data_IF_401348357182
#
_entry.id   IF_401348357182
#
_cell.length_a   1.000
_cell.length_b   1.000
_cell.length_c   1.000
_cell.angle_alpha   90.00
_cell.angle_beta   90.00
_cell.angle_gamma   90.00
#
_symmetry.space_group_name_H-M   'P 1'
#
loop_
_entity.id
_entity.type
_entity.pdbx_description
1 polymer ?
#
# COMPACT_ATOMS: atom_id res chain seq x y z
N UNK A 1 24.76 15.03 -29.02
CA UNK A 1 24.42 14.22 -28.15
C UNK A 1 25.35 13.45 -27.42
N UNK A 2 25.81 13.45 -25.98
CA UNK A 2 26.71 12.40 -25.57
C UNK A 2 26.06 11.54 -25.49
N UNK A 3 26.04 10.12 -26.10
CA UNK A 3 25.66 8.67 -25.97
C UNK A 3 26.13 8.80 -23.88
N UNK A 4 24.93 8.34 -23.46
CA UNK A 4 24.83 7.50 -22.00
C UNK A 4 26.08 6.14 -22.20
N UNK A 5 26.24 6.58 -21.54
CA UNK A 5 27.13 4.81 -21.93
C UNK A 5 26.41 3.55 -20.51
N UNK A 6 26.53 2.93 -21.37
CA UNK A 6 25.36 1.73 -20.92
C UNK A 6 25.93 1.52 -19.51
N UNK A 7 24.90 1.59 -18.62
CA UNK A 7 24.71 1.64 -17.51
C UNK A 7 24.15 0.35 -16.95
N UNK A 8 24.35 -0.48 -17.75
CA UNK A 8 23.86 -1.71 -17.70
C UNK A 8 24.76 -2.65 -16.84
N UNK A 9 26.23 -2.95 -16.89
CA UNK A 9 27.14 -3.62 -15.98
C UNK A 9 27.43 -3.42 -14.42
N UNK A 10 27.61 -2.39 -14.43
CA UNK A 10 27.37 -1.44 -12.89
C UNK A 10 26.27 -2.19 -11.76
N UNK A 11 25.42 -1.88 -12.67
CA UNK A 11 23.77 -1.90 -11.80
C UNK A 11 23.76 -3.75 -11.87
N UNK A 12 23.95 -4.49 -12.97
CA UNK A 12 23.69 -5.64 -12.64
C UNK A 12 24.88 -5.90 -11.04
N UNK A 13 26.00 -5.79 -10.91
CA UNK A 13 26.69 -5.83 -10.25
C UNK A 13 26.40 -5.80 -8.94
N UNK A 14 25.73 -4.63 -8.59
CA UNK A 14 24.69 -4.21 -7.36
C UNK A 14 23.94 -4.84 -7.30
N UNK A 15 23.04 -5.49 -8.17
CA UNK A 15 21.70 -6.47 -8.01
C UNK A 15 22.16 -7.49 -7.35
N UNK A 16 23.54 -8.42 -7.98
CA UNK A 16 24.18 -9.04 -7.04
C UNK A 16 24.36 -9.06 -5.87
N UNK A 17 25.10 -8.17 -5.58
CA UNK A 17 25.88 -7.85 -4.35
C UNK A 17 24.44 -7.95 -3.26
N UNK A 18 23.62 -7.52 -3.91
CA UNK A 18 22.40 -7.12 -2.86
C UNK A 18 21.08 -8.80 -2.47
N UNK A 19 21.57 -9.38 -3.66
CA UNK A 19 21.00 -10.74 -3.34
C UNK A 19 22.11 -11.71 -2.75
N UNK A 20 23.20 -11.09 -2.43
CA UNK A 20 24.04 -12.17 -1.86
C UNK A 20 23.50 -12.09 -0.14
N UNK A 21 23.65 -13.81 0.82
CA UNK A 21 23.04 -13.66 1.37
C UNK A 21 24.99 -12.52 2.68
N UNK A 22 26.08 -13.09 2.70
CA UNK A 22 27.04 -11.79 3.33
C UNK A 22 27.37 -10.49 2.70
N UNK A 23 27.10 -10.26 1.67
CA UNK A 23 27.15 -9.47 1.18
C UNK A 23 25.98 -7.96 0.98
N UNK A 24 24.46 -8.53 1.46
CA UNK A 24 23.64 -7.65 1.36
C UNK A 24 23.84 -6.46 2.70
N UNK A 25 24.24 -6.59 3.60
CA UNK A 25 24.42 -5.70 4.50
C UNK A 25 25.38 -4.14 4.01
N UNK A 26 26.26 -4.76 3.40
CA UNK A 26 27.08 -3.37 2.47
C UNK A 26 26.71 -3.33 0.77
N UNK A 27 25.44 -3.79 0.28
CA UNK A 27 25.20 -3.64 -1.19
C UNK A 27 24.72 -2.13 -1.17
N UNK A 28 24.79 -1.46 -2.37
CA UNK A 28 23.84 -0.11 -2.36
C UNK A 28 22.51 0.07 -2.58
N UNK A 29 22.44 -1.53 -3.14
CA UNK A 29 20.93 -2.00 -3.82
C UNK A 29 20.57 -3.05 -2.85
N UNK A 30 19.35 -2.85 -2.08
CA UNK A 30 19.18 -3.94 -0.84
C UNK A 30 18.40 -5.32 -1.15
N UNK A 31 17.48 -4.99 -2.45
CA UNK A 31 17.25 -6.20 -3.08
C UNK A 31 16.01 -7.17 -1.90
N UNK A 32 15.34 -6.29 -0.93
CA UNK A 32 14.10 -6.61 0.06
C UNK A 32 13.46 -7.94 -0.60
N UNK A 33 13.14 -8.94 -0.04
CA UNK A 33 11.93 -9.45 -0.20
C UNK A 33 11.01 -8.87 -0.28
N UNK A 34 9.89 -8.54 -1.06
CA UNK A 34 8.53 -8.24 -1.11
C UNK A 34 7.52 -9.02 -0.62
N UNK A 35 7.90 -10.77 -0.12
CA UNK A 35 7.33 -11.62 0.14
C UNK A 35 6.00 -12.03 -0.72
N UNK A 36 5.74 -11.37 -2.32
CA UNK A 36 4.71 -11.52 -2.91
C UNK A 36 5.28 -12.62 -3.72
N UNK A 37 4.71 -14.05 -3.43
CA UNK A 37 5.25 -15.24 -4.16
C UNK A 37 4.53 -15.55 -5.44
N UNK A 38 3.49 -14.99 -5.98
CA UNK A 38 2.83 -15.41 -7.34
C UNK A 38 2.26 -14.09 -8.12
N UNK A 39 2.26 -13.81 -9.10
CA UNK A 39 1.28 -12.81 -9.86
C UNK A 39 -0.16 -12.85 -9.99
N UNK A 40 -0.66 -11.90 -9.98
CA UNK A 40 -2.26 -12.62 -9.89
C UNK A 40 -2.52 -13.41 -11.26
N UNK A 41 -3.48 -13.97 -11.26
CA UNK A 41 -3.77 -15.49 -12.02
C UNK A 41 -5.20 -15.18 -12.16
N UNK A 42 -6.34 -14.39 -11.96
CA UNK A 42 -7.31 -14.02 -12.45
C UNK A 42 -8.70 -14.51 -11.27
N UNK A 43 -8.19 -15.56 -10.15
CA UNK A 43 -9.30 -15.76 -9.56
C UNK A 43 -9.22 -15.32 -8.33
N UNK A 44 -8.71 -13.85 -8.32
CA UNK A 44 -8.90 -12.95 -7.17
C UNK A 44 -10.46 -12.39 -7.13
N UNK A 45 -10.61 -12.67 -6.03
CA UNK A 45 -12.11 -11.83 -5.55
C UNK A 45 -12.58 -11.45 -4.51
N UNK A 46 -13.37 -10.24 -4.40
CA UNK A 46 -13.36 -9.64 -3.05
C UNK A 46 -13.40 -8.65 -3.43
N UNK A 47 -13.93 -7.56 -1.75
CA UNK A 47 -13.62 -6.01 -1.85
C UNK A 47 -12.05 -6.04 -1.16
N UNK A 48 -11.56 -5.19 -1.46
CA UNK A 48 -10.14 -4.53 -0.47
C UNK A 48 -9.62 -3.69 -0.22
N UNK A 49 -9.34 -2.86 0.79
CA UNK A 49 -9.05 -1.33 1.25
C UNK A 49 -7.14 -1.30 0.67
N UNK A 50 -6.79 -0.56 -0.12
CA UNK A 50 -5.55 -0.14 -0.27
C UNK A 50 -5.29 1.17 0.26
N UNK A 51 -4.23 1.59 0.52
CA UNK A 51 -3.91 2.28 1.61
C UNK A 51 -2.06 3.33 0.56
N UNK A 52 -1.95 3.90 -0.20
CA UNK A 52 -0.80 4.67 -0.72
C UNK A 52 -0.45 5.44 -0.01
N UNK A 53 0.70 5.68 0.92
CA UNK A 53 1.37 6.50 1.60
C UNK A 53 2.45 6.71 0.70
N UNK A 54 3.47 8.26 0.31
CA UNK A 54 4.42 8.09 -0.45
C UNK A 54 4.58 9.84 -0.53
N UNK A 55 4.15 10.57 -0.13
CA UNK A 55 4.52 12.22 -0.04
C UNK A 55 3.57 12.88 0.90
N UNK A 56 3.20 14.24 0.76
CA UNK A 56 2.61 15.34 1.32
C UNK A 56 0.78 14.97 0.98
N UNK A 57 0.37 13.63 0.49
CA UNK A 57 -0.83 13.30 0.00
C UNK A 57 -1.14 11.51 0.34
N UNK A 58 -1.64 11.37 0.96
CA UNK A 58 -1.68 10.06 0.79
C UNK A 58 -3.45 9.48 0.30
N UNK A 59 -3.37 8.91 -0.18
CA UNK A 59 -4.62 7.70 -0.43
C UNK A 59 -5.44 6.44 -0.21
N UNK A 60 -6.41 6.62 0.01
CA UNK A 60 -7.93 5.43 0.40
C UNK A 60 -7.86 4.74 -0.81
N UNK A 61 -8.28 3.87 -1.20
CA UNK A 61 -8.71 3.24 -2.14
C UNK A 61 -9.40 2.05 -1.64
N UNK A 62 -10.53 2.21 -2.30
CA UNK A 62 -11.40 0.61 -2.18
C UNK A 62 -11.66 0.18 -3.66
N UNK A 63 -11.39 -0.86 -3.38
CA UNK A 63 -11.38 -1.70 -5.02
C UNK A 63 -11.96 -3.12 -4.76
N UNK A 64 -12.86 -2.87 -5.42
CA UNK A 64 -13.81 -4.55 -5.94
C UNK A 64 -13.17 -5.80 -7.02
N UNK A 65 -12.65 -6.61 -6.84
CA UNK A 65 -12.58 -7.63 -8.10
C UNK A 65 -13.70 -8.84 -7.65
N UNK A 66 -13.81 -9.21 -9.13
CA UNK A 66 -14.71 -10.29 -9.53
C UNK A 66 -14.05 -10.70 -10.60
N UNK A 67 -14.33 -12.04 -10.38
CA UNK A 67 -13.71 -13.48 -11.30
C UNK A 67 -13.62 -13.32 -12.59
N UNK A 68 -15.05 -12.65 -13.15
CA UNK A 68 -15.44 -12.51 -14.76
C UNK A 68 -14.36 -12.23 -15.77
N UNK A 69 -13.90 -11.29 -15.64
CA UNK A 69 -12.67 -10.22 -16.31
C UNK A 69 -11.60 -9.70 -15.82
N UNK A 70 -10.96 -10.12 -15.14
CA UNK A 70 -9.97 -9.47 -14.56
C UNK A 70 -10.07 -7.53 -14.50
N UNK A 71 -11.05 -7.12 -14.56
CA UNK A 71 -11.44 -5.73 -14.78
C UNK A 71 -11.64 -4.90 -13.47
N UNK A 72 -11.15 -4.05 -12.59
CA UNK A 72 -10.98 -3.32 -11.78
C UNK A 72 -12.42 -2.67 -11.77
N UNK A 73 -13.67 -3.58 -11.38
CA UNK A 73 -14.86 -2.82 -11.48
C UNK A 73 -15.79 -1.47 -11.19
N UNK A 74 -15.02 -1.66 -9.93
CA UNK A 74 -15.08 -0.27 -9.20
C UNK A 74 -14.06 -0.03 -8.20
N UNK A 75 -13.50 1.11 -8.52
CA UNK A 75 -12.00 1.84 -7.43
C UNK A 75 -12.35 3.37 -7.03
N UNK A 76 -12.75 3.57 -5.82
CA UNK A 76 -13.70 4.69 -5.20
C UNK A 76 -12.10 4.88 -4.50
N UNK A 77 -11.81 6.25 -4.41
CA UNK A 77 -10.54 6.84 -3.87
C UNK A 77 -10.93 7.78 -3.86
N UNK A 78 -9.86 8.52 -2.42
CA UNK A 78 -9.87 9.43 -1.67
C UNK A 78 -8.84 10.22 -1.32
N UNK A 79 -8.39 10.91 -1.90
CA UNK A 79 -6.68 11.90 -1.48
C UNK A 79 -6.84 12.88 0.01
N UNK A 80 -5.83 12.42 0.56
CA UNK A 80 -6.79 12.77 2.23
C UNK A 80 -4.78 13.24 2.55
N UNK A 81 -5.00 14.82 2.70
CA UNK A 81 -3.48 15.55 2.95
C UNK A 81 -2.99 14.82 4.15
N UNK A 82 -1.46 15.34 4.46
CA UNK A 82 -1.01 14.83 5.43
C UNK A 82 -0.41 16.33 6.54
N UNK A 83 -1.08 16.86 7.44
CA UNK A 83 -0.70 18.26 7.77
C UNK A 83 0.88 18.19 7.90
N UNK A 84 2.00 19.46 7.61
CA UNK A 84 3.18 19.14 7.86
C UNK A 84 3.88 18.95 9.03
N UNK A 85 2.91 18.83 10.26
CA UNK A 85 3.14 18.60 11.93
C UNK A 85 2.91 17.15 11.76
N UNK A 86 1.94 16.60 11.31
CA UNK A 86 2.03 15.33 11.37
C UNK A 86 3.42 14.25 10.30
N UNK A 87 3.50 15.07 9.00
CA UNK A 87 4.72 14.29 8.68
C UNK A 87 5.64 14.61 9.56
N UNK A 88 6.02 15.81 10.01
CA UNK A 88 7.24 15.73 11.00
C UNK A 88 7.09 15.21 12.06
N UNK A 89 6.23 14.76 12.72
CA UNK A 89 6.11 13.94 13.85
C UNK A 89 6.28 13.19 14.49
N UNK A 90 5.51 12.08 15.04
CA UNK A 90 6.18 10.39 15.53
C UNK A 90 5.20 9.51 14.11
N UNK A 91 5.93 8.73 14.31
CA UNK A 91 5.06 7.36 13.35
C UNK A 91 3.82 7.35 14.19
N UNK A 92 3.52 7.17 15.25
CA UNK A 92 1.98 7.39 15.96
C UNK A 92 1.21 7.94 15.56
N UNK A 93 1.63 9.19 15.50
CA UNK A 93 0.79 10.41 15.03
C UNK A 93 0.49 10.52 13.47
N UNK A 94 1.10 9.62 12.40
CA UNK A 94 0.98 9.17 11.10
C UNK A 94 -0.25 8.26 11.33
N UNK A 95 0.41 7.41 11.84
CA UNK A 95 -1.02 6.17 11.78
C UNK A 95 -1.97 6.24 12.38
N UNK A 96 -2.31 7.39 13.55
CA UNK A 96 -3.88 7.66 13.92
C UNK A 96 -4.64 8.54 13.18
N UNK A 97 -3.54 9.70 12.14
CA UNK A 97 -4.06 10.42 11.11
C UNK A 97 -4.61 9.25 10.30
N UNK A 98 -3.67 8.39 9.51
CA UNK A 98 -4.09 7.52 8.68
C UNK A 98 -5.37 6.77 8.72
N UNK A 99 -5.79 6.48 10.33
CA UNK A 99 -6.99 5.42 10.87
C UNK A 99 -8.31 6.44 10.75
N UNK A 100 -8.04 7.52 11.28
CA UNK A 100 -9.11 8.62 11.27
C UNK A 100 -9.54 8.83 9.97
N UNK A 101 -8.41 9.09 9.10
CA UNK A 101 -8.55 9.20 7.13
C UNK A 101 -9.82 8.53 6.84
N UNK A 102 -9.32 6.57 7.11
CA UNK A 102 -10.04 5.59 6.89
C UNK A 102 -11.83 5.58 7.95
N UNK A 103 -11.42 5.59 8.61
CA UNK A 103 -12.62 6.03 9.43
C UNK A 103 -13.72 7.14 9.10
N UNK A 104 -13.72 8.28 8.27
CA UNK A 104 -13.97 8.93 7.45
C UNK A 104 -14.57 8.71 6.37
N UNK A 105 -13.86 7.89 6.02
CA UNK A 105 -13.70 7.14 4.16
C UNK A 105 -15.49 6.19 4.34
N UNK A 106 -14.39 5.17 5.65
CA UNK A 106 -16.01 3.90 5.76
C UNK A 106 -17.45 4.84 5.87
N UNK A 107 -17.39 5.70 6.45
CA UNK A 107 -18.69 6.23 6.52
C UNK A 107 -19.37 7.01 5.21
N UNK A 108 -18.20 7.95 4.88
CA UNK A 108 -18.06 7.85 2.88
C UNK A 108 -18.42 7.67 2.46
N UNK A 109 -18.68 5.93 2.01
CA UNK A 109 -18.92 4.86 1.57
C UNK A 109 -20.06 4.52 1.25
N UNK A 110 -21.19 4.73 1.45
CA UNK A 110 -22.65 3.84 1.87
C UNK A 110 -23.28 2.70 1.11
N UNK A 111 -22.49 2.52 -0.03
CA UNK A 111 -22.26 0.88 -0.41
C UNK A 111 -21.71 -0.13 -0.07
N UNK A 112 -20.14 0.55 1.45
CA UNK A 112 -20.14 -1.12 2.03
C UNK A 112 -20.90 -1.01 3.40
N UNK A 113 -21.71 0.13 3.96
CA UNK A 113 -22.36 -0.28 5.11
C UNK A 113 -23.60 -0.79 4.60
N UNK A 114 -23.82 -1.05 3.92
CA UNK A 114 -24.76 -1.59 3.21
C UNK A 114 -24.76 -3.06 2.73
N UNK A 115 -23.71 -3.75 2.87
CA UNK A 115 -23.28 -4.67 2.44
C UNK A 115 -22.64 -5.71 4.10
N UNK A 116 -22.39 -5.03 4.70
CA UNK A 116 -21.07 -5.55 5.82
C UNK A 116 -21.79 -4.48 7.24
N UNK A 117 -22.85 -4.88 7.72
CA UNK A 117 -23.51 -4.36 9.31
C UNK A 117 -22.40 -4.81 9.89
N UNK A 118 -22.27 -5.85 10.40
CA UNK A 118 -21.78 -6.38 11.02
C UNK A 118 -20.16 -5.69 12.09
N UNK A 119 -19.12 -5.22 10.83
CA UNK A 119 -18.24 -5.00 10.94
C UNK A 119 -18.07 -3.80 12.17
N UNK A 120 -19.63 -2.84 11.98
CA UNK A 120 -18.84 -1.87 13.21
C UNK A 120 -19.05 -2.28 14.43
N UNK A 121 -19.46 -3.47 14.72
CA UNK A 121 -19.54 -4.28 16.27
C UNK A 121 -18.02 -4.94 16.55
N UNK A 122 -17.42 -4.63 15.73
CA UNK A 122 -16.11 -6.17 15.91
C UNK A 122 -15.25 -4.71 16.11
N UNK A 123 -14.96 -3.81 15.49
CA UNK A 123 -13.61 -2.57 15.63
C UNK A 123 -13.52 -1.71 16.71
N UNK A 124 -14.02 -1.86 17.75
CA UNK A 124 -14.32 -1.38 19.22
C UNK A 124 -13.52 -2.63 20.08
N UNK A 125 -13.43 -3.68 19.61
CA UNK A 125 -13.16 -4.59 20.86
C UNK A 125 -11.55 -4.93 19.94
N UNK A 126 -10.63 -4.71 19.34
CA UNK A 126 -9.56 -5.14 18.99
C UNK A 126 -8.59 -3.72 19.14
N UNK A 127 -8.59 -2.86 20.65
CA UNK A 127 -7.83 -2.37 20.87
C UNK A 127 -7.83 -2.36 22.49
N UNK A 128 -8.10 -3.57 22.73
CA UNK A 128 -8.49 -3.90 23.98
C UNK A 128 -7.49 -5.34 24.56
N UNK A 129 -6.85 -5.44 23.48
CA UNK A 129 -5.76 -6.88 24.26
C UNK A 129 -4.24 -6.57 23.34
#
# INVERSE_FOLDING_TARGET
MELIPDINPSHRKDLIRGLGKHTHCRAPVKMLPTFVRATPDGREKGDFLALDLGGTNFRVLHVRVVEEMQKLLKMDSKICAIPQEIMLGTGEQVFAHSWNSLNLTWVAFPTVLKEFPHMLSTCWLLFLL
#
